data_IF_479214475449
#
_entry.id   IF_479214475449
#
_cell.length_a   1.000
_cell.length_b   1.000
_cell.length_c   1.000
_cell.angle_alpha   90.00
_cell.angle_beta   90.00
_cell.angle_gamma   90.00
#
_symmetry.space_group_name_H-M   'P 1'
#
loop_
_entity.id
_entity.type
_entity.pdbx_description
1 polymer ?
#
# COMPACT_ATOMS: atom_id res chain seq x y z
N UNK A 1 -21.11 -5.87 0.96
CA UNK A 1 -19.92 -7.19 1.45
C UNK A 1 -20.57 -7.60 2.25
N UNK A 2 -20.54 -8.88 1.21
CA UNK A 2 -21.41 -9.82 2.27
C UNK A 2 -20.38 -10.61 1.78
N UNK A 3 -19.82 -11.57 3.01
CA UNK A 3 -19.25 -13.23 3.37
C UNK A 3 -18.02 -13.26 3.27
N UNK A 4 -17.09 -12.41 3.55
CA UNK A 4 -15.90 -12.89 4.52
C UNK A 4 -15.58 -13.29 5.73
N UNK A 5 -15.29 -14.81 5.98
CA UNK A 5 -15.19 -15.53 6.71
C UNK A 5 -14.55 -15.69 7.04
N UNK A 6 -13.60 -15.40 8.29
CA UNK A 6 -12.47 -15.36 8.95
C UNK A 6 -11.91 -16.58 9.32
N UNK A 7 -12.90 -17.29 10.11
CA UNK A 7 -12.60 -19.04 10.20
C UNK A 7 -12.37 -19.81 9.18
N UNK A 8 -13.08 -19.28 7.58
CA UNK A 8 -13.02 -19.59 6.07
C UNK A 8 -11.84 -19.19 5.79
N UNK A 9 -10.86 -18.74 5.45
CA UNK A 9 -10.08 -18.32 4.83
C UNK A 9 -9.08 -19.13 3.86
N UNK A 10 -8.89 -18.12 2.58
CA UNK A 10 -7.73 -19.13 1.67
C UNK A 10 -6.33 -18.62 2.22
N UNK A 11 -5.67 -19.79 2.27
CA UNK A 11 -3.95 -19.95 2.79
C UNK A 11 -3.02 -19.87 2.07
N UNK A 12 -2.04 -18.98 1.87
CA UNK A 12 -1.03 -18.89 1.17
C UNK A 12 0.41 -19.14 1.58
N UNK A 13 0.82 -20.48 2.17
CA UNK A 13 1.85 -20.72 3.35
C UNK A 13 3.07 -20.59 2.67
N UNK A 14 3.60 -21.07 1.53
CA UNK A 14 4.14 -21.18 0.80
C UNK A 14 5.65 -19.56 0.79
N UNK A 15 4.97 -18.46 0.21
CA UNK A 15 5.18 -17.44 -0.48
C UNK A 15 4.44 -16.34 -0.34
N UNK A 16 4.41 -14.90 0.20
CA UNK A 16 4.32 -13.72 0.16
C UNK A 16 3.90 -13.27 -1.49
N UNK A 17 2.14 -13.60 -1.75
CA UNK A 17 2.20 -13.24 -3.21
C UNK A 17 2.24 -11.77 -3.30
N UNK A 18 2.72 -10.64 -2.60
CA UNK A 18 3.05 -9.27 -2.67
C UNK A 18 4.54 -9.03 -3.26
N UNK A 19 5.71 -9.96 -3.35
CA UNK A 19 6.81 -9.84 -3.13
C UNK A 19 7.28 -9.92 -4.52
N UNK A 20 6.60 -10.20 -6.06
CA UNK A 20 7.20 -10.54 -7.14
C UNK A 20 7.83 -9.45 -7.42
N UNK A 21 7.58 -8.19 -7.24
CA UNK A 21 8.68 -6.75 -7.09
C UNK A 21 8.80 -6.14 -6.13
N UNK A 22 9.82 -6.04 -5.42
CA UNK A 22 10.27 -4.50 -4.99
C UNK A 22 12.19 -4.34 -4.72
N UNK A 23 12.69 -3.13 -5.45
CA UNK A 23 13.94 -2.84 -4.43
C UNK A 23 14.10 -1.51 -4.42
N UNK A 24 13.78 -0.64 -3.51
CA UNK A 24 14.18 0.64 -3.50
C UNK A 24 15.41 0.81 -2.21
N UNK A 25 15.87 1.88 -2.20
CA UNK A 25 17.14 2.39 -1.80
C UNK A 25 16.79 3.64 -1.01
N UNK A 26 17.72 3.94 0.55
CA UNK A 26 16.97 5.62 0.81
C UNK A 26 18.59 5.59 1.11
N UNK A 27 18.50 7.48 1.47
CA UNK A 27 19.42 8.06 1.87
C UNK A 27 18.64 9.69 2.33
N UNK A 28 19.40 10.40 3.17
CA UNK A 28 18.79 11.28 3.72
C UNK A 28 18.94 12.65 3.64
N UNK A 29 17.33 13.49 4.38
CA UNK A 29 16.90 14.56 5.07
C UNK A 29 17.11 15.85 4.20
N UNK A 30 16.29 16.86 5.05
CA UNK A 30 16.29 18.22 4.99
C UNK A 30 14.63 18.24 4.16
N UNK A 31 13.69 19.51 4.52
CA UNK A 31 12.73 19.84 3.85
C UNK A 31 13.12 20.47 2.98
N UNK A 32 13.32 20.44 1.81
CA UNK A 32 13.42 21.54 0.43
C UNK A 32 12.01 21.09 -0.31
N UNK A 33 11.46 21.81 -1.07
CA UNK A 33 10.80 21.75 -2.28
C UNK A 33 11.70 21.78 -3.21
N UNK A 34 11.72 20.87 -3.97
CA UNK A 34 12.55 20.70 -5.36
C UNK A 34 11.54 20.46 -6.56
N UNK A 35 11.68 21.53 -7.21
CA UNK A 35 11.15 21.15 -8.46
C UNK A 35 12.20 20.44 -9.23
N UNK A 36 12.25 19.46 -9.46
CA UNK A 36 13.42 18.09 -9.99
C UNK A 36 12.61 17.09 -10.76
N UNK A 37 13.58 16.46 -11.59
CA UNK A 37 13.10 15.70 -11.97
C UNK A 37 13.24 14.05 -11.31
N UNK A 38 12.73 13.94 -10.67
CA UNK A 38 12.69 12.22 -10.19
C UNK A 38 12.79 10.94 -11.67
N UNK A 39 13.89 10.29 -11.72
CA UNK A 39 13.43 9.02 -12.77
C UNK A 39 12.42 8.10 -11.91
N UNK A 40 11.14 8.56 -12.29
CA UNK A 40 9.97 7.50 -12.31
C UNK A 40 9.96 6.09 -13.46
N UNK A 41 10.55 4.88 -12.67
CA UNK A 41 10.37 4.15 -13.93
C UNK A 41 8.65 3.34 -13.55
N UNK A 42 8.39 3.48 -14.83
CA UNK A 42 6.71 2.66 -14.86
C UNK A 42 7.46 1.16 -15.21
N UNK A 43 6.91 0.63 -14.20
CA UNK A 43 7.05 -1.00 -14.28
C UNK A 43 6.18 -1.56 -15.15
N UNK A 44 5.53 -1.06 -15.82
CA UNK A 44 4.39 -1.73 -16.74
C UNK A 44 5.38 -1.77 -18.37
N UNK A 45 5.44 -0.81 -18.30
CA UNK A 45 6.17 0.09 -20.27
C UNK A 45 7.68 -0.18 -20.02
N UNK A 46 8.36 0.08 -18.95
CA UNK A 46 9.95 -0.04 -18.77
C UNK A 46 10.63 1.72 -18.99
N UNK A 47 9.73 2.23 -19.43
CA UNK A 47 9.92 3.46 -19.81
C UNK A 47 10.20 4.68 -18.65
N UNK A 48 11.34 5.37 -18.54
CA UNK A 48 11.72 6.23 -17.48
C UNK A 48 10.80 7.98 -17.62
N UNK A 49 10.28 7.92 -17.05
CA UNK A 49 9.34 9.36 -17.02
C UNK A 49 9.72 10.42 -15.67
N UNK A 50 9.97 11.37 -16.42
CA UNK A 50 10.36 12.58 -15.57
C UNK A 50 9.33 13.67 -15.65
N UNK A 51 8.64 13.66 -14.62
CA UNK A 51 7.32 14.27 -15.01
C UNK A 51 7.76 15.60 -13.99
N UNK A 52 7.24 16.81 -14.37
CA UNK A 52 7.69 17.65 -12.96
C UNK A 52 7.07 17.53 -11.87
N UNK A 53 7.69 17.19 -10.74
CA UNK A 53 7.07 16.59 -9.29
C UNK A 53 7.43 18.05 -8.57
N UNK A 54 6.50 18.03 -7.37
CA UNK A 54 6.55 19.13 -6.44
C UNK A 54 6.58 18.16 -5.24
N UNK A 55 7.72 17.84 -4.42
CA UNK A 55 7.47 17.02 -3.22
C UNK A 55 7.26 18.07 -1.68
N UNK A 56 6.78 18.03 -1.32
CA UNK A 56 7.06 18.03 0.11
C UNK A 56 7.23 17.21 1.31
N UNK A 57 8.68 17.44 1.79
CA UNK A 57 8.91 16.88 2.57
C UNK A 57 8.32 17.18 4.24
N UNK A 58 8.29 16.85 5.04
CA UNK A 58 7.64 17.03 6.89
C UNK A 58 8.26 15.87 7.60
N UNK A 59 8.98 16.67 8.61
CA UNK A 59 9.24 15.74 9.43
C UNK A 59 8.41 15.71 10.44
N UNK A 60 7.76 14.68 11.28
CA UNK A 60 6.76 13.39 11.87
C UNK A 60 7.43 12.94 12.97
N UNK A 61 7.11 13.20 14.37
CA UNK A 61 6.85 11.83 15.19
C UNK A 61 6.64 10.85 14.47
N UNK A 62 7.01 9.73 15.27
CA UNK A 62 6.61 8.59 15.39
C UNK A 62 5.00 8.26 14.66
N UNK A 63 4.54 8.35 16.26
CA UNK A 63 2.86 8.64 15.84
C UNK A 63 2.07 9.11 14.92
N UNK A 64 2.32 10.47 14.51
CA UNK A 64 1.81 11.99 13.95
C UNK A 64 1.89 10.94 12.79
N UNK A 65 3.33 10.14 12.10
CA UNK A 65 3.86 9.84 10.45
C UNK A 65 2.64 8.66 11.12
N UNK A 66 2.57 8.06 11.49
CA UNK A 66 1.51 6.33 11.28
C UNK A 66 0.00 7.19 11.53
N UNK A 67 -0.20 8.24 11.89
CA UNK A 67 -1.92 8.85 11.71
C UNK A 67 -1.83 9.57 10.66
N UNK A 68 -1.19 10.43 10.02
CA UNK A 68 -0.95 10.54 8.82
C UNK A 68 -1.02 9.47 7.64
N UNK A 69 -0.65 8.93 7.83
CA UNK A 69 0.33 7.86 6.85
C UNK A 69 -1.42 6.92 6.67
N UNK A 70 -2.25 6.71 7.68
CA UNK A 70 -2.91 6.02 8.02
C UNK A 70 -4.60 6.78 7.46
N UNK A 71 -4.03 8.47 7.43
CA UNK A 71 -5.33 9.08 6.53
C UNK A 71 -5.04 9.17 5.39
N UNK A 72 -4.21 8.80 4.79
CA UNK A 72 -3.89 8.58 3.29
C UNK A 72 -3.93 7.19 2.88
N UNK A 73 -3.82 6.54 3.38
CA UNK A 73 -4.17 5.03 2.83
C UNK A 73 -5.28 4.79 3.37
N UNK A 74 -6.26 4.98 4.47
CA UNK A 74 -7.92 5.56 4.33
C UNK A 74 -8.99 5.99 2.84
N UNK A 75 -7.83 7.28 2.75
CA UNK A 75 -8.08 7.71 1.29
C UNK A 75 -8.22 6.26 0.17
N UNK A 76 -7.17 6.39 -0.30
CA UNK A 76 -6.86 5.76 -0.94
C UNK A 76 -7.78 3.92 -1.44
N UNK A 77 -7.77 3.19 -0.21
CA UNK A 77 -7.89 2.12 -0.13
C UNK A 77 -9.68 2.38 0.07
N UNK A 78 -10.20 3.68 0.28
CA UNK A 78 -11.24 4.13 0.83
C UNK A 78 -11.60 3.36 2.18
N UNK A 79 -11.05 2.99 3.12
CA UNK A 79 -11.19 2.29 4.31
C UNK A 79 -12.13 2.82 5.14
N UNK A 80 -13.18 2.20 6.09
CA UNK A 80 -13.61 2.61 7.15
C UNK A 80 -12.98 3.42 8.49
N UNK A 81 -14.06 4.22 9.34
CA UNK A 81 -12.98 4.34 10.51
C UNK A 81 -12.88 3.12 10.92
N UNK A 82 -13.40 2.13 11.22
CA UNK A 82 -13.18 0.72 11.64
C UNK A 82 -11.65 0.15 11.06
N UNK A 83 -11.58 0.15 10.19
CA UNK A 83 -10.24 -0.48 8.96
C UNK A 83 -9.13 0.21 9.10
N UNK A 84 -9.35 2.07 9.28
CA UNK A 84 -8.14 2.88 9.71
C UNK A 84 -7.21 2.96 10.98
N UNK A 85 -8.51 2.50 11.85
CA UNK A 85 -8.25 1.70 13.28
C UNK A 85 -7.24 0.78 13.48
N UNK A 86 -7.70 -0.39 12.85
CA UNK A 86 -7.35 -1.56 13.12
C UNK A 86 -5.39 -1.58 12.38
N UNK A 87 -5.71 -0.78 11.15
CA UNK A 87 -4.60 -0.36 9.89
C UNK A 87 -3.55 0.09 10.87
N UNK A 88 -3.72 1.51 11.78
CA UNK A 88 -2.85 1.71 12.82
C UNK A 88 -2.32 1.12 13.81
N UNK A 89 -3.10 0.45 14.28
CA UNK A 89 -2.53 -0.67 15.76
C UNK A 89 -1.51 -1.66 14.52
N UNK A 90 -2.06 -2.61 13.99
CA UNK A 90 -0.93 -3.54 12.91
C UNK A 90 0.19 -2.52 12.58
N UNK A 91 -0.17 -1.31 11.66
CA UNK A 91 1.49 -0.49 11.64
C UNK A 91 1.99 -0.57 12.56
N UNK A 92 1.77 -0.01 13.61
CA UNK A 92 2.46 0.25 15.13
C UNK A 92 2.99 -1.01 15.46
N UNK A 93 2.27 -2.60 15.63
CA UNK A 93 3.11 -3.67 15.60
C UNK A 93 3.78 -4.16 14.84
N UNK A 94 3.83 -3.80 13.75
CA UNK A 94 4.76 -4.53 12.76
C UNK A 94 6.09 -3.41 12.31
N UNK A 95 5.70 -1.93 13.09
CA UNK A 95 7.13 -1.06 13.21
C UNK A 95 7.66 -1.56 14.43
N UNK A 96 7.22 -1.81 15.80
CA UNK A 96 7.53 -2.62 17.19
C UNK A 96 8.54 -3.59 16.53
N UNK A 97 8.16 -4.58 15.77
CA UNK A 97 8.87 -5.66 15.89
C UNK A 97 10.60 -5.63 15.85
N UNK A 98 10.97 -5.37 16.38
CA UNK A 98 12.56 -5.54 16.61
C UNK A 98 13.39 -7.33 16.27
N UNK A 99 12.51 -7.91 16.43
CA UNK A 99 12.84 -9.36 16.75
C UNK A 99 13.56 -10.02 15.69
N UNK A 100 13.39 -9.45 14.20
CA UNK A 100 13.98 -10.19 13.35
C UNK A 100 15.24 -8.99 12.11
N UNK A 101 16.08 -9.11 12.66
CA UNK A 101 16.78 -8.30 11.34
C UNK A 101 16.40 -8.65 9.68
N UNK A 102 15.72 -9.98 9.43
CA UNK A 102 15.37 -10.23 8.33
C UNK A 102 13.87 -9.42 8.31
N UNK A 103 13.56 -8.70 7.51
CA UNK A 103 12.47 -8.41 6.92
C UNK A 103 11.28 -9.33 6.79
N UNK A 104 10.77 -8.96 7.91
CA UNK A 104 9.16 -10.10 8.32
C UNK A 104 8.39 -9.79 7.49
N UNK A 105 7.81 -10.49 6.17
CA UNK A 105 7.22 -10.61 5.30
C UNK A 105 5.24 -10.57 5.81
N UNK A 106 5.62 -11.28 7.18
CA UNK A 106 4.48 -11.68 8.33
C UNK A 106 4.23 -11.08 9.26
N UNK A 107 2.82 -11.09 9.91
CA UNK A 107 2.64 -10.49 11.18
C UNK A 107 1.79 -11.63 12.17
N UNK A 108 1.80 -11.29 13.24
CA UNK A 108 1.09 -12.39 13.98
C UNK A 108 -0.29 -11.42 14.77
N UNK A 109 -1.01 -11.93 14.61
CA UNK A 109 -2.16 -10.78 15.40
C UNK A 109 -3.41 -11.67 16.04
N UNK A 110 -2.76 -12.08 17.08
CA UNK A 110 -3.35 -12.35 18.36
C UNK A 110 -4.43 -11.65 19.52
N UNK A 111 -5.65 -12.11 19.61
CA UNK A 111 -6.32 -10.91 20.74
C UNK A 111 -6.36 -11.49 21.76
N UNK A 112 -5.71 -10.79 22.57
CA UNK A 112 -5.37 -11.06 24.27
C UNK A 112 -5.57 -10.32 25.45
N UNK A 113 -6.75 -10.40 26.16
CA UNK A 113 -6.07 -9.56 27.28
C UNK A 113 -6.90 -8.06 27.14
N UNK A 114 -7.68 -7.81 26.33
CA UNK A 114 -8.60 -6.55 25.72
C UNK A 114 -7.50 -5.82 24.82
N UNK A 115 -6.57 -6.40 23.99
CA UNK A 115 -5.45 -6.17 23.30
C UNK A 115 -5.00 -7.29 22.03
N UNK A 116 -3.96 -6.36 21.19
CA UNK A 116 -3.24 -6.98 20.39
C UNK A 116 -2.13 -7.38 20.78
N UNK A 117 -1.62 -8.54 20.98
CA UNK A 117 -0.74 -9.64 20.93
C UNK A 117 -0.15 -9.56 22.83
N UNK A 118 -1.20 -9.09 24.00
CA UNK A 118 -0.67 -8.48 25.02
C UNK A 118 -0.81 -6.84 25.22
N UNK A 119 -0.63 -6.10 24.07
CA UNK A 119 -1.00 -4.77 23.89
C UNK A 119 -2.64 -4.22 24.13
N UNK A 120 -2.53 -3.88 25.23
CA UNK A 120 -4.29 -3.21 25.50
C UNK A 120 -4.41 -2.18 24.48
N UNK A 121 -5.86 -2.00 23.91
CA UNK A 121 -5.98 -1.47 22.60
C UNK A 121 -7.16 -0.38 23.04
N UNK A 122 -7.42 0.68 22.84
CA UNK A 122 -8.63 1.23 22.79
C UNK A 122 -10.05 0.96 21.98
N UNK A 123 -9.69 -0.25 21.62
CA UNK A 123 -11.19 -1.27 21.16
C UNK A 123 -11.59 -2.04 21.12
N UNK A 124 -12.56 -2.74 21.18
CA UNK A 124 -12.95 -3.93 21.41
C UNK A 124 -12.54 -4.63 20.36
N UNK A 125 -12.19 -6.07 20.93
CA UNK A 125 -12.12 -7.39 19.86
C UNK A 125 -12.91 -7.08 18.49
N UNK A 126 -14.07 -7.28 18.65
CA UNK A 126 -15.52 -6.86 17.14
C UNK A 126 -14.76 -5.73 16.64
N UNK A 127 -14.40 -4.66 16.84
CA UNK A 127 -14.18 -3.48 15.94
C UNK A 127 -13.32 -4.21 15.52
N UNK A 128 -11.98 -4.38 16.26
CA UNK A 128 -10.54 -4.82 15.59
C UNK A 128 -10.90 -6.04 14.64
N UNK A 129 -11.61 -6.95 14.83
CA UNK A 129 -11.88 -8.12 13.72
C UNK A 129 -12.66 -7.36 12.68
N UNK A 130 -13.77 -6.53 12.65
CA UNK A 130 -14.24 -6.06 11.37
C UNK A 130 -13.21 -5.07 10.96
N UNK A 131 -12.39 -4.46 11.25
CA UNK A 131 -11.39 -3.96 10.61
C UNK A 131 -10.24 -4.68 9.51
N UNK A 132 -9.78 -5.84 10.71
CA UNK A 132 -9.08 -6.73 10.23
C UNK A 132 -9.83 -7.47 8.87
N UNK A 133 -10.90 -7.98 8.88
CA UNK A 133 -12.15 -8.26 7.33
C UNK A 133 -11.35 -7.08 6.79
N UNK A 134 -11.51 -5.97 6.86
CA UNK A 134 -11.28 -5.04 5.31
C UNK A 134 -10.14 -4.79 5.04
N UNK A 135 -9.56 -4.66 5.75
CA UNK A 135 -7.85 -4.85 5.59
C UNK A 135 -7.61 -6.13 4.66
N UNK A 136 -8.03 -7.52 5.18
CA UNK A 136 -8.05 -8.70 3.80
C UNK A 136 -8.81 -8.28 2.83
N UNK A 137 -9.78 -8.18 2.81
CA UNK A 137 -10.92 -7.50 1.97
C UNK A 137 -9.79 -6.21 0.73
N UNK A 138 -8.89 -5.49 1.03
CA UNK A 138 -8.77 -4.71 0.46
C UNK A 138 -7.26 -4.68 -0.10
N UNK A 139 -7.02 -5.88 0.38
CA UNK A 139 -5.56 -6.65 -0.41
C UNK A 139 -4.11 -6.24 0.50
N UNK A 140 -4.57 -5.43 1.90
CA UNK A 140 -3.73 -4.56 2.65
C UNK A 140 -2.75 -5.82 3.35
N UNK A 141 -3.48 -7.00 3.45
CA UNK A 141 -3.01 -8.07 4.59
C UNK A 141 -3.12 -9.55 3.27
N UNK A 142 -2.44 -10.67 3.85
CA UNK A 142 -3.37 -11.57 2.98
C UNK A 142 -3.49 -12.79 4.40
N UNK A 143 -4.41 -13.86 4.61
CA UNK A 143 -3.71 -14.69 5.31
C UNK A 143 -2.70 -15.60 5.32
N UNK A 144 -1.86 -16.27 6.12
CA UNK A 144 -0.32 -17.20 5.93
C UNK A 144 -1.12 -18.18 6.44
N UNK A 145 -1.32 -18.15 7.91
CA UNK A 145 -1.44 -19.36 9.07
C UNK A 145 -2.62 -18.77 9.70
N UNK A 146 -3.22 -19.66 10.75
CA UNK A 146 -4.36 -19.36 11.40
C UNK A 146 -3.23 -18.25 13.30
N UNK A 147 -4.19 -16.57 12.75
CA UNK A 147 -3.60 -15.78 13.55
C UNK A 147 -2.08 -14.84 12.78
N UNK A 148 -1.38 -15.69 11.64
CA UNK A 148 -0.72 -15.05 11.05
C UNK A 148 -1.10 -14.12 9.46
N UNK A 149 -0.85 -13.37 9.05
CA UNK A 149 -1.08 -12.43 7.85
C UNK A 149 0.62 -12.15 6.98
N UNK A 150 0.19 -12.18 5.73
CA UNK A 150 1.10 -12.05 4.79
C UNK A 150 0.59 -10.61 4.95
N UNK A 151 2.30 -9.47 5.07
CA UNK A 151 1.96 -7.69 4.81
C UNK A 151 2.15 -7.77 3.52
N UNK A 152 1.48 -6.65 2.76
CA UNK A 152 1.81 -6.02 1.52
C UNK A 152 2.56 -5.19 1.47
N UNK A 153 4.28 -5.57 1.45
CA UNK A 153 5.76 -4.61 1.40
C UNK A 153 5.31 -3.06 0.59
N UNK A 154 4.37 -2.59 -0.06
CA UNK A 154 3.86 -1.75 -0.50
C UNK A 154 3.23 -0.91 0.78
N UNK A 155 2.99 -1.04 1.65
CA UNK A 155 2.08 -0.49 2.79
C UNK A 155 2.86 -0.59 3.70
N UNK A 156 2.89 -1.89 4.68
CA UNK A 156 3.99 -2.30 5.23
C UNK A 156 5.26 -2.30 5.35
N UNK A 157 6.21 -1.18 5.39
CA UNK A 157 7.51 -1.47 4.95
C UNK A 157 8.21 -1.13 7.11
N UNK A 158 9.41 -1.51 6.91
CA UNK A 158 9.77 -0.93 8.37
C UNK A 158 10.73 0.12 8.08
N UNK A 159 10.82 0.96 6.90
CA UNK A 159 11.82 1.99 6.63
C UNK A 159 11.14 3.67 7.24
N UNK A 160 11.90 4.20 7.32
CA UNK A 160 11.50 5.86 7.85
C UNK A 160 11.08 6.68 7.29
N UNK A 161 10.89 6.79 6.08
CA UNK A 161 10.50 7.39 4.86
C UNK A 161 9.15 6.77 3.84
N UNK A 162 8.11 7.88 3.49
CA UNK A 162 7.67 7.46 2.64
C UNK A 162 7.22 8.42 1.75
N UNK A 163 7.18 8.57 0.28
CA UNK A 163 6.63 9.16 -0.62
C UNK A 163 5.49 8.75 -1.00
N UNK A 164 4.14 9.73 -0.94
CA UNK A 164 3.03 9.57 -1.57
C UNK A 164 3.60 10.67 -3.37
N UNK A 165 3.23 9.96 -4.16
CA UNK A 165 3.05 10.47 -5.73
C UNK A 165 1.72 10.73 -5.95
N UNK A 166 1.12 11.93 -6.24
CA UNK A 166 -0.23 12.17 -7.08
C UNK A 166 0.00 12.66 -8.62
N UNK A 167 -0.04 11.94 -9.43
CA UNK A 167 0.18 12.12 -10.60
C UNK A 167 -1.15 12.83 -11.08
N UNK A 168 -1.32 14.07 -11.94
CA UNK A 168 -2.41 14.32 -12.42
C UNK A 168 -1.94 14.22 -14.22
N UNK A 169 -2.70 13.66 -14.65
CA UNK A 169 -2.30 13.33 -16.29
C UNK A 169 -3.63 14.00 -16.93
N UNK A 170 -3.42 14.73 -17.66
CA UNK A 170 -4.35 15.41 -18.74
C UNK A 170 -4.84 13.85 -19.89
N UNK A 171 -6.33 13.60 -19.52
CA UNK A 171 -6.56 12.78 -20.28
C UNK A 171 -6.57 13.26 -22.31
N UNK A 172 -6.32 12.77 -22.52
CA UNK A 172 -5.98 13.23 -24.47
C UNK A 172 -7.31 12.67 -25.02
N UNK A 173 -8.15 12.84 -24.93
CA UNK A 173 -9.40 12.76 -25.89
C UNK A 173 -8.91 13.06 -27.49
N UNK A 174 -7.96 11.45 -28.18
CA UNK A 174 -8.43 11.62 -29.01
C UNK A 174 -9.31 11.50 -30.42
N UNK A 175 -10.73 11.93 -31.01
CA UNK A 175 -11.28 11.48 -31.49
C UNK A 175 -10.90 10.07 -32.41
N UNK A 176 -11.41 9.10 -32.58
CA UNK A 176 -11.33 8.19 -33.07
C UNK A 176 -11.73 8.54 -34.69
N UNK A 177 -10.65 9.17 -35.32
CA UNK A 177 -9.93 9.07 -36.47
C UNK A 177 -10.23 8.13 -37.34
N UNK A 178 -11.57 7.22 -37.98
CA UNK A 178 -12.16 6.56 -38.32
C UNK A 178 -11.30 6.64 -40.03
N UNK A 179 -10.18 6.92 -40.23
CA UNK A 179 -9.66 6.99 -41.23
C UNK A 179 -9.18 6.12 -42.20
N UNK A 180 -9.72 4.91 -42.57
CA UNK A 180 -9.24 3.87 -43.50
C UNK A 180 -9.03 4.37 -44.60
N UNK A 181 -7.34 4.50 -44.64
CA UNK A 181 -7.13 5.02 -45.87
C UNK A 181 -7.49 3.89 -46.85
N UNK A 182 -8.09 3.64 -47.56
CA UNK A 182 -8.05 2.97 -49.02
C UNK A 182 -6.76 3.36 -49.87
N UNK A 183 -6.32 2.40 -49.42
CA UNK A 183 -4.80 2.06 -50.47
C UNK A 183 -5.20 1.58 -51.96
N UNK A 184 -6.51 1.63 -52.29
CA UNK A 184 -6.57 0.89 -53.50
C UNK A 184 -7.23 1.94 -54.42
N UNK A 185 -6.06 2.73 -55.13
CA UNK A 185 -6.19 3.38 -56.16
C UNK A 185 -5.16 3.47 -57.28
N UNK A 186 -3.32 3.10 -56.26
CA UNK A 186 -2.41 3.48 -57.50
C UNK A 186 -1.84 1.79 -58.06
N UNK A 187 -2.71 0.76 -58.69
CA UNK A 187 -1.93 0.37 -59.34
C UNK A 187 -3.16 -0.26 -60.59
N UNK A 188 -3.39 0.24 -61.52
CA UNK A 188 -3.90 0.05 -62.89
C UNK A 188 -2.88 0.94 -64.21
N UNK A 189 -2.03 0.68 -64.62
CA UNK A 189 -1.50 0.79 -65.95
C UNK A 189 -0.96 -0.04 -66.58
#
# INVERSE_FOLDING_TARGET
MDNLNLRKLEYFPDKNPFLDKPKIHIQDETVTAYIGHHKLINFKTGKILTPPMICTIEEKNKRQFVEVFADDVQKIFNLSHTGRRAFIEILLLYQSDQLTDNFTDSIILVWLDDGLNGIKLDMCNKTFQNGLKELIFKELLKPKLRNQYWVNPAIFFKGDKIAFIKEYQIKQDFPDDGYQTDIEDFTNK
#
